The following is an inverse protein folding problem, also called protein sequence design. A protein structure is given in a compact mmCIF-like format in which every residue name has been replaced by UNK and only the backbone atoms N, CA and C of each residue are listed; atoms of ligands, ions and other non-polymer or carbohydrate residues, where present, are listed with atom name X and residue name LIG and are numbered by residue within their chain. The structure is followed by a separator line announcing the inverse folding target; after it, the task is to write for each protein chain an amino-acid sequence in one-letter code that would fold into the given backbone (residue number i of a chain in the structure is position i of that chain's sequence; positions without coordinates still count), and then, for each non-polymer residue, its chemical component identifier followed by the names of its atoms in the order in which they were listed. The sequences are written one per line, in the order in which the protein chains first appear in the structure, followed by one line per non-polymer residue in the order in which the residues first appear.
data_IF_390230610084
#
_entry.id   IF_390230610084
#
_cell.length_a   1.000
_cell.length_b   1.000
_cell.length_c   1.000
_cell.angle_alpha   90.00
_cell.angle_beta   90.00
_cell.angle_gamma   90.00
#
_symmetry.space_group_name_H-M   'P 1'
#
loop_
_entity.id
_entity.type
_entity.pdbx_description
1 polymer ?
#
# COMPACT_ATOMS: atom_id res chain seq x y z
N UNK A 1 -31.93 -19.97 -1.06
CA UNK A 1 -33.23 -19.41 -1.86
C UNK A 1 -34.46 -20.59 -1.28
N UNK A 2 -34.82 -21.03 -0.20
CA UNK A 2 -35.04 -21.77 0.46
C UNK A 2 -36.61 -21.59 0.47
N UNK A 3 -37.05 -20.38 0.46
CA UNK A 3 -38.27 -20.05 0.33
C UNK A 3 -39.02 -19.20 -0.68
N UNK A 4 -38.48 -19.41 -1.48
CA UNK A 4 -38.83 -18.73 -2.96
C UNK A 4 -40.48 -19.38 -3.26
N UNK A 5 -41.00 -18.60 -3.65
CA UNK A 5 -42.39 -18.84 -4.12
C UNK A 5 -42.22 -18.24 -5.55
N UNK A 6 -43.74 -18.55 -5.91
CA UNK A 6 -43.94 -18.07 -7.66
C UNK A 6 -44.80 -16.89 -7.49
N UNK A 7 -45.06 -16.53 -8.20
CA UNK A 7 -46.10 -15.47 -8.42
C UNK A 7 -47.48 -15.60 -7.78
N UNK A 8 -47.86 -16.56 -7.25
CA UNK A 8 -49.26 -16.93 -6.96
C UNK A 8 -48.98 -17.28 -5.02
N UNK A 9 -47.47 -16.87 -4.82
CA UNK A 9 -47.30 -17.38 -3.39
C UNK A 9 -46.99 -18.50 -3.02
N UNK A 10 -46.81 -19.72 -4.12
CA UNK A 10 -46.57 -20.81 -3.78
C UNK A 10 -45.36 -21.23 -4.18
N UNK A 11 -44.42 -22.10 -2.96
CA UNK A 11 -43.17 -22.64 -3.12
C UNK A 11 -43.54 -23.91 -3.98
N UNK A 12 -42.21 -23.65 -5.01
CA UNK A 12 -42.03 -24.55 -6.25
C UNK A 12 -40.43 -24.72 -6.60
N UNK A 13 -40.61 -25.71 -7.00
CA UNK A 13 -38.75 -26.09 -7.56
C UNK A 13 -38.20 -24.58 -8.80
N UNK A 14 -39.58 -24.96 -9.85
CA UNK A 14 -38.84 -23.79 -10.88
C UNK A 14 -38.60 -22.44 -9.83
N UNK A 15 -39.52 -21.97 -8.76
CA UNK A 15 -39.49 -20.56 -8.53
C UNK A 15 -37.94 -20.57 -7.92
N UNK A 16 -38.03 -21.40 -7.13
CA UNK A 16 -36.53 -21.54 -6.17
C UNK A 16 -35.27 -21.19 -7.07
N UNK A 17 -35.33 -22.56 -8.52
CA UNK A 17 -34.45 -22.51 -9.80
C UNK A 17 -34.14 -20.97 -10.22
N UNK A 18 -35.30 -20.21 -10.54
CA UNK A 18 -35.72 -18.98 -11.13
C UNK A 18 -35.09 -17.64 -10.20
N UNK A 19 -35.07 -18.14 -9.14
CA UNK A 19 -34.68 -16.85 -7.85
C UNK A 19 -33.29 -17.34 -7.70
N UNK A 20 -32.41 -18.49 -7.63
CA UNK A 20 -31.32 -18.86 -7.62
C UNK A 20 -30.45 -18.28 -9.24
N UNK A 21 -30.65 -18.24 -10.14
CA UNK A 21 -30.28 -17.62 -11.25
C UNK A 21 -30.09 -16.47 -11.59
N UNK A 22 -31.16 -15.76 -11.32
CA UNK A 22 -31.24 -14.31 -10.72
C UNK A 22 -30.09 -14.04 -9.25
N UNK A 23 -30.14 -14.79 -8.72
CA UNK A 23 -29.05 -14.34 -7.67
C UNK A 23 -27.31 -14.62 -8.18
N UNK A 24 -27.22 -15.75 -9.41
CA UNK A 24 -26.36 -15.78 -9.57
C UNK A 24 -25.57 -14.73 -10.88
N UNK A 25 -26.70 -14.36 -11.39
CA UNK A 25 -27.14 -13.08 -12.79
C UNK A 25 -26.79 -11.87 -12.12
N UNK A 26 -26.96 -11.89 -10.97
CA UNK A 26 -26.74 -10.37 -10.49
C UNK A 26 -25.35 -10.35 -9.58
N UNK A 27 -24.90 -11.51 -8.42
CA UNK A 27 -23.53 -12.01 -8.18
C UNK A 27 -22.32 -11.78 -9.50
N UNK A 28 -22.47 -12.70 -10.82
CA UNK A 28 -21.29 -12.46 -11.76
C UNK A 28 -21.56 -11.18 -12.77
N UNK A 29 -22.93 -10.63 -12.87
CA UNK A 29 -22.89 -9.60 -13.72
C UNK A 29 -22.61 -8.03 -12.80
N UNK A 30 -22.79 -8.33 -11.98
CA UNK A 30 -22.55 -6.69 -10.74
C UNK A 30 -20.99 -7.12 -10.24
N UNK A 31 -20.31 -8.18 -9.91
CA UNK A 31 -19.08 -8.75 -9.33
C UNK A 31 -18.14 -9.04 -10.21
N UNK A 32 -17.13 -8.71 -9.80
CA UNK A 32 -15.53 -8.95 -10.73
C UNK A 32 -14.31 -9.09 -9.81
N UNK A 33 -13.24 -9.71 -9.88
CA UNK A 33 -12.09 -10.30 -9.84
C UNK A 33 -11.19 -9.03 -10.29
N UNK A 34 -11.02 -7.85 -9.20
CA UNK A 34 -10.32 -6.78 -9.71
C UNK A 34 -8.92 -6.56 -8.96
N UNK A 35 -7.39 -6.54 -9.66
CA UNK A 35 -6.51 -5.98 -9.61
C UNK A 35 -6.60 -4.48 -8.76
N UNK A 36 -6.42 -4.25 -7.81
CA UNK A 36 -7.14 -2.80 -7.14
C UNK A 36 -5.18 -2.65 -7.10
N UNK A 37 -4.10 -2.85 -7.09
CA UNK A 37 -3.16 -2.78 -6.43
C UNK A 37 -2.15 -4.20 -7.56
N UNK A 38 -1.36 -3.02 -8.08
CA UNK A 38 -0.47 -4.22 -9.01
C UNK A 38 0.73 -4.46 -8.00
N UNK A 39 1.92 -5.80 -8.02
CA UNK A 39 3.02 -5.95 -7.72
C UNK A 39 3.73 -4.67 -8.08
N UNK A 40 4.53 -4.94 -7.18
CA UNK A 40 5.61 -3.82 -7.36
C UNK A 40 5.34 -2.38 -7.20
N UNK A 41 3.94 -2.02 -7.20
CA UNK A 41 3.52 -0.71 -6.74
C UNK A 41 4.46 -0.18 -5.74
N UNK A 42 4.59 1.41 -6.10
CA UNK A 42 5.12 2.36 -5.61
C UNK A 42 4.76 3.60 -4.80
N UNK A 43 4.40 3.96 -3.86
CA UNK A 43 3.55 5.08 -3.54
C UNK A 43 4.37 6.19 -3.76
N UNK A 44 3.78 7.30 -4.14
CA UNK A 44 4.43 8.55 -5.31
C UNK A 44 5.02 9.62 -3.71
N UNK A 45 4.40 9.38 -2.74
CA UNK A 45 4.54 10.15 -1.49
C UNK A 45 5.85 9.57 -0.79
N UNK A 46 6.10 8.31 -0.88
CA UNK A 46 6.77 7.51 0.46
C UNK A 46 7.52 6.70 -0.70
N UNK A 47 8.26 6.81 -1.80
CA UNK A 47 9.02 5.98 -2.27
C UNK A 47 10.22 5.15 -2.02
N UNK A 48 10.59 5.58 -0.64
CA UNK A 48 11.66 4.79 -0.24
C UNK A 48 11.84 5.26 1.83
N UNK A 49 12.40 4.80 2.42
CA UNK A 49 12.73 4.90 3.58
C UNK A 49 14.12 5.10 3.76
N UNK A 50 14.75 6.10 4.92
CA UNK A 50 16.13 6.42 4.74
C UNK A 50 17.02 5.29 5.88
N UNK A 51 17.95 5.37 5.37
CA UNK A 51 18.97 4.07 5.84
C UNK A 51 20.16 5.20 6.45
N UNK A 52 20.04 4.28 8.02
CA UNK A 52 21.16 4.99 8.93
C UNK A 52 22.65 4.58 8.70
N UNK A 53 23.73 4.50 8.60
CA UNK A 53 25.09 3.84 8.49
C UNK A 53 24.94 2.63 7.46
N UNK A 54 24.05 3.20 6.36
CA UNK A 54 24.71 2.38 4.73
C UNK A 54 25.40 2.72 4.05
N UNK A 55 25.68 2.08 3.08
CA UNK A 55 26.37 2.69 1.87
C UNK A 55 25.73 3.59 1.25
N UNK A 56 24.38 3.04 0.78
CA UNK A 56 23.05 4.12 0.92
C UNK A 56 22.36 4.89 1.35
N UNK A 57 21.78 5.62 1.38
CA UNK A 57 21.29 7.26 1.97
C UNK A 57 19.74 6.61 2.80
N UNK A 58 19.52 5.54 1.53
CA UNK A 58 17.78 5.31 1.60
C UNK A 58 17.73 3.80 1.03
N UNK A 59 16.59 3.50 1.11
CA UNK A 59 15.96 1.94 0.19
C UNK A 59 15.11 2.28 0.13
N UNK A 60 14.42 1.89 -1.60
CA UNK A 60 13.02 1.61 -1.96
C UNK A 60 12.36 0.66 -1.51
N UNK A 61 11.16 0.96 -1.94
CA UNK A 61 10.07 0.15 -0.89
C UNK A 61 8.38 -0.28 -2.19
N UNK A 62 8.57 -1.33 -2.09
CA UNK A 62 6.91 -1.37 -2.94
C UNK A 62 6.43 -2.62 -2.31
N UNK A 63 5.17 -2.99 -2.44
CA UNK A 63 4.12 -3.82 -2.42
C UNK A 63 4.66 -5.14 -3.31
N UNK A 64 4.24 -5.75 -2.34
CA UNK A 64 5.36 -7.45 -2.36
C UNK A 64 4.16 -8.16 -3.41
N UNK A 65 3.05 -8.32 -3.58
CA UNK A 65 2.22 -9.29 -3.93
C UNK A 65 1.03 -8.08 -4.17
N UNK A 66 0.57 -8.29 -5.69
CA UNK A 66 -0.92 -7.46 -6.25
C UNK A 66 -1.71 -7.56 -5.22
N UNK A 67 -2.41 -6.70 -4.96
CA UNK A 67 -3.91 -6.53 -4.46
C UNK A 67 -5.03 -6.72 -5.11
N UNK A 68 -5.82 -7.90 -5.30
CA UNK A 68 -6.76 -8.15 -5.99
C UNK A 68 -7.99 -8.91 -4.71
N UNK A 69 -9.05 -8.19 -5.38
CA UNK A 69 -10.21 -8.67 -4.50
C UNK A 69 -11.63 -8.63 -5.20
N UNK A 70 -12.85 -9.23 -4.49
CA UNK A 70 -13.89 -9.10 -5.82
C UNK A 70 -14.87 -8.01 -5.15
N UNK A 71 -15.10 -7.22 -6.15
CA UNK A 71 -15.41 -5.78 -6.17
C UNK A 71 -16.65 -5.37 -6.96
N UNK A 72 -17.25 -4.85 -6.26
CA UNK A 72 -18.68 -4.47 -8.10
C UNK A 72 -18.35 -3.46 -8.56
N UNK A 73 -18.10 -3.82 -10.05
CA UNK A 73 -17.19 -3.35 -10.85
C UNK A 73 -17.34 -1.71 -10.84
N UNK A 74 -18.65 -1.06 -11.06
CA UNK A 74 -19.16 0.26 -10.68
C UNK A 74 -18.26 0.91 -9.23
N UNK A 75 -18.04 0.15 -8.22
CA UNK A 75 -17.29 0.76 -7.34
C UNK A 75 -15.75 0.45 -7.66
N UNK A 76 -15.22 0.29 -7.88
CA UNK A 76 -13.76 -0.87 -8.34
C UNK A 76 -12.87 0.87 -7.90
N UNK A 77 -12.61 2.25 -8.48
CA UNK A 77 -12.58 3.39 -8.28
C UNK A 77 -12.73 4.13 -6.39
N UNK A 78 -13.44 3.23 -6.10
CA UNK A 78 -13.36 4.22 -4.56
C UNK A 78 -12.35 3.39 -3.95
N UNK A 79 -11.97 2.21 -3.71
CA UNK A 79 -10.76 1.64 -3.38
C UNK A 79 -9.34 2.17 -3.46
N UNK A 80 -8.56 3.03 -2.10
CA UNK A 80 -7.55 4.00 -2.41
C UNK A 80 -6.71 2.98 -1.22
N UNK A 81 -5.46 2.52 -1.85
CA UNK A 81 -4.24 2.34 -1.04
C UNK A 81 -3.91 3.12 -0.10
N UNK A 82 -3.74 2.91 1.02
CA UNK A 82 -3.27 3.57 2.17
C UNK A 82 -1.92 3.02 2.76
N UNK A 83 -0.63 3.23 3.13
CA UNK A 83 0.62 2.67 2.97
C UNK A 83 0.68 2.97 4.73
N UNK A 84 0.94 2.14 5.49
CA UNK A 84 0.81 2.30 6.95
C UNK A 84 2.74 1.40 7.53
N UNK A 85 3.26 2.31 7.26
CA UNK A 85 4.98 1.78 7.78
C UNK A 85 4.98 1.41 9.32
N UNK A 86 6.30 0.18 9.20
CA UNK A 86 6.01 0.18 10.81
C UNK A 86 7.45 0.75 11.35
N UNK A 87 7.90 1.60 10.29
CA UNK A 87 9.35 2.45 10.67
C UNK A 87 9.34 3.55 10.12
N UNK A 88 10.03 4.77 9.86
CA UNK A 88 10.56 5.74 9.33
C UNK A 88 11.71 5.63 8.81
N UNK A 89 12.31 5.17 9.41
CA UNK A 89 13.99 4.88 9.44
C UNK A 89 14.19 3.77 9.84
N UNK A 90 15.48 2.60 8.86
CA UNK A 90 15.93 1.67 9.10
C UNK A 90 17.41 1.73 9.33
N UNK A 91 18.39 0.91 9.92
CA UNK A 91 19.50 0.90 10.38
C UNK A 91 20.37 -0.12 8.77
N UNK A 92 21.69 0.20 8.39
CA UNK A 92 21.88 -0.89 7.81
C UNK A 92 22.03 -1.76 8.14
N UNK A 93 22.40 -2.63 7.15
CA UNK A 93 21.77 -4.29 6.95
C UNK A 93 20.69 -4.55 6.65
N UNK A 94 19.91 -3.75 6.01
CA UNK A 94 18.53 -3.90 5.28
C UNK A 94 18.45 -4.93 4.27
N UNK A 95 17.89 -5.96 4.09
CA UNK A 95 17.66 -7.14 3.08
C UNK A 95 17.13 -6.73 2.21
N UNK A 96 17.11 -7.91 1.09
CA UNK A 96 16.18 -6.96 0.15
C UNK A 96 15.00 -8.23 0.63
N UNK A 97 13.47 -8.04 -0.05
CA UNK A 97 12.60 -8.38 0.49
C UNK A 97 12.04 -8.47 2.18
N UNK A 98 12.45 -7.23 2.91
CA UNK A 98 12.38 -7.18 4.12
C UNK A 98 11.12 -6.74 4.20
N UNK A 99 10.19 -7.06 4.95
CA UNK A 99 9.11 -6.01 5.47
C UNK A 99 9.36 -5.13 6.29
N UNK A 100 8.22 -3.71 5.93
CA UNK A 100 8.83 -2.82 6.08
C UNK A 100 7.90 -2.37 6.64
N UNK A 101 6.45 -2.71 6.54
CA UNK A 101 4.91 -1.90 6.29
C UNK A 101 3.79 -2.83 5.93
N UNK A 102 2.62 -2.07 5.11
CA UNK A 102 1.54 -2.76 5.35
C UNK A 102 0.95 -1.93 3.96
N UNK A 103 0.33 -2.05 2.86
CA UNK A 103 -0.68 -1.45 2.30
C UNK A 103 -1.86 -1.83 2.56
N UNK A 104 -2.95 -1.09 2.78
CA UNK A 104 -3.98 -1.37 3.63
C UNK A 104 -5.24 -0.72 2.20
N UNK A 105 -6.06 -1.42 1.33
CA UNK A 105 -7.22 -0.99 0.68
C UNK A 105 -8.15 -0.42 1.48
N UNK A 106 -8.69 1.00 1.64
CA UNK A 106 -9.87 1.21 2.44
C UNK A 106 -10.99 1.84 1.36
N UNK A 107 -12.36 1.81 1.04
CA UNK A 107 -12.92 2.09 0.82
C UNK A 107 -13.44 3.43 1.02
N UNK A 108 -13.56 4.65 -0.23
CA UNK A 108 -13.55 6.09 0.70
C UNK A 108 -14.75 6.81 0.19
N UNK A 109 -15.91 6.25 0.08
CA UNK A 109 -17.15 6.10 -0.14
C UNK A 109 -17.92 5.18 -0.11
N UNK A 110 -19.28 5.24 0.70
CA UNK A 110 -19.83 3.79 0.54
C UNK A 110 -19.88 3.18 2.12
N UNK A 111 -20.69 2.21 1.98
CA UNK A 111 -20.51 1.08 3.41
C UNK A 111 -19.72 -0.25 2.91
N UNK A 112 -18.88 -0.04 3.77
CA UNK A 112 -17.48 -1.31 3.49
C UNK A 112 -18.56 -2.43 4.57
N UNK A 113 -19.07 -3.51 3.77
CA UNK A 113 -19.76 -4.48 4.56
C UNK A 113 -18.40 -5.45 5.15
N UNK A 114 -16.63 -5.34 4.70
CA UNK A 114 -16.07 -6.28 5.48
C UNK A 114 -16.10 -7.59 4.65
N UNK A 115 -15.46 -8.71 4.78
CA UNK A 115 -15.59 -10.02 4.30
C UNK A 115 -15.84 -11.22 5.47
N UNK A 116 -16.63 -11.67 5.67
CA UNK A 116 -17.39 -12.91 6.28
C UNK A 116 -16.17 -13.40 7.14
N UNK A 117 -15.17 -13.24 7.15
CA UNK A 117 -13.99 -13.89 7.84
C UNK A 117 -13.49 -12.37 8.51
N UNK A 118 -13.44 -11.40 8.30
CA UNK A 118 -13.37 -9.92 9.44
C UNK A 118 -11.74 -9.81 8.23
N UNK A 119 -11.38 -10.51 7.09
CA UNK A 119 -10.08 -10.33 6.82
C UNK A 119 -9.66 -8.41 6.15
N UNK A 120 -8.98 -8.48 6.27
CA UNK A 120 -8.53 -6.76 5.34
C UNK A 120 -8.28 -6.91 4.15
N UNK A 121 -8.07 -5.91 3.18
CA UNK A 121 -7.93 -5.91 2.05
C UNK A 121 -6.55 -5.44 2.35
N UNK A 122 -5.09 -6.38 2.67
CA UNK A 122 -3.84 -5.76 2.78
C UNK A 122 -2.65 -6.29 2.19
N UNK A 123 -1.70 -5.68 1.87
CA UNK A 123 -0.34 -6.54 1.55
C UNK A 123 0.86 -6.36 1.59
N UNK A 124 1.51 -7.23 2.12
CA UNK A 124 3.31 -6.93 2.45
C UNK A 124 3.76 -5.60 1.96
N UNK A 125 4.44 -5.04 2.64
CA UNK A 125 5.26 -3.84 2.05
C UNK A 125 6.63 -4.28 2.19
N UNK A 126 7.91 -4.13 1.19
CA UNK A 126 9.21 -4.53 1.81
C UNK A 126 9.97 -3.41 0.49
N UNK A 127 11.07 -3.70 1.40
CA UNK A 127 12.17 -3.60 0.59
C UNK A 127 12.80 -4.14 -0.58
N UNK A 128 13.10 -3.10 -1.83
CA UNK A 128 13.38 -3.81 -2.93
C UNK A 128 14.55 -4.00 -3.62
N UNK A 129 15.62 -3.77 -2.52
CA UNK A 129 17.02 -3.78 -2.80
C UNK A 129 17.46 -4.37 -0.98
N UNK A 130 18.80 -4.55 -0.85
CA UNK A 130 19.55 -4.38 0.43
C UNK A 130 20.51 -3.67 0.27
N UNK A 131 21.05 -2.71 1.52
CA UNK A 131 21.69 -1.55 2.19
C UNK A 131 22.33 -2.50 2.92
N UNK A 132 23.97 -2.56 2.33
CA UNK A 132 25.10 -2.76 3.54
C UNK A 132 25.40 -1.63 4.29
N UNK A 133 26.33 -2.30 5.47
CA UNK A 133 26.72 -1.00 6.22
C UNK A 133 28.18 -0.50 5.50
N UNK A 134 27.99 0.89 5.77
CA UNK A 134 29.24 1.59 5.11
C UNK A 134 30.39 1.14 6.13
N UNK A 135 31.47 0.93 5.61
CA UNK A 135 32.93 0.97 6.08
C UNK A 135 32.78 2.11 6.96
N UNK A 136 33.62 2.06 8.03
CA UNK A 136 34.31 2.88 9.24
C UNK A 136 35.05 4.41 8.59
N UNK A 137 35.33 4.18 7.21
CA UNK A 137 35.76 5.54 7.29
C UNK A 137 34.61 6.18 5.77
N UNK A 138 33.90 5.35 5.37
CA UNK A 138 32.71 6.47 4.40
C UNK A 138 31.99 6.97 5.45
N UNK A 139 31.24 6.04 7.47
CA UNK A 139 30.61 6.62 7.62
C UNK A 139 31.22 8.32 8.69
N UNK A 140 32.83 8.39 8.53
CA UNK A 140 33.36 9.51 8.91
C UNK A 140 33.15 10.83 8.02
N UNK A 141 33.17 10.15 6.35
CA UNK A 141 32.96 11.77 5.77
C UNK A 141 31.40 11.60 5.02
N UNK A 142 30.61 10.98 5.68
CA UNK A 142 29.07 11.33 6.14
C UNK A 142 29.08 12.11 6.74
N UNK A 143 29.39 12.13 7.58
CA UNK A 143 29.24 13.08 9.25
C UNK A 143 29.73 14.12 8.68
N UNK A 144 31.18 14.36 7.94
CA UNK A 144 31.98 15.72 7.49
C UNK A 144 30.94 16.42 6.40
N UNK A 145 29.99 15.63 5.57
CA UNK A 145 29.54 16.13 4.74
C UNK A 145 27.64 16.96 5.06
N UNK A 146 27.58 16.29 5.81
CA UNK A 146 25.99 17.19 6.65
C UNK A 146 26.85 18.49 6.98
N UNK A 147 28.32 17.82 7.97
CA UNK A 147 28.44 19.62 8.80
C UNK A 147 29.02 20.38 8.10
N UNK A 148 29.47 20.07 6.70
CA UNK A 148 30.28 21.36 6.21
C UNK A 148 28.33 22.02 5.04
N UNK A 149 27.48 21.26 5.19
CA UNK A 149 26.32 21.54 4.28
C UNK A 149 25.78 22.36 5.30
N UNK A 150 25.66 22.03 6.42
CA UNK A 150 24.91 22.91 7.71
C UNK A 150 26.05 24.07 7.91
N UNK A 151 27.31 24.27 7.78
CA UNK A 151 28.40 24.98 7.46
C UNK A 151 27.84 26.38 7.18
N UNK A 152 28.01 25.91 5.42
CA UNK A 152 27.88 26.67 4.17
C UNK A 152 26.57 27.36 4.45
N UNK A 153 25.46 26.82 4.40
CA UNK A 153 23.87 27.32 4.73
C UNK A 153 24.34 28.76 5.79
N UNK A 154 24.52 28.32 6.79
CA UNK A 154 25.16 29.51 7.89
C UNK A 154 25.91 30.83 7.20
N UNK A 155 27.00 30.57 6.80
CA UNK A 155 27.78 31.37 5.64
C UNK A 155 26.84 32.17 4.93
N UNK A 156 26.18 31.84 4.16
CA UNK A 156 25.11 32.54 3.42
C UNK A 156 24.33 32.96 4.00
N UNK A 157 24.05 32.68 5.16
CA UNK A 157 22.70 33.29 5.69
C UNK A 157 22.91 34.88 6.23
N UNK A 158 24.41 34.69 6.95
CA UNK A 158 25.00 35.79 7.15
C UNK A 158 25.44 36.83 5.88
N UNK A 159 26.08 36.82 5.11
CA UNK A 159 26.38 37.45 3.98
C UNK A 159 25.35 37.95 3.67
N UNK A 160 23.94 37.70 2.90
CA UNK A 160 22.52 38.50 2.78
C UNK A 160 22.07 39.24 4.06
N UNK A 161 22.55 39.35 4.96
CA UNK A 161 21.85 40.03 6.24
C UNK A 161 22.91 41.68 6.06
N UNK A 162 24.23 41.67 5.70
CA UNK A 162 25.06 43.10 5.69
C UNK A 162 25.04 43.78 4.03
N UNK A 163 24.20 43.45 3.80
CA UNK A 163 24.00 44.34 2.47
C UNK A 163 22.69 44.88 2.33
N UNK A 164 22.30 45.74 3.75
CA UNK A 164 21.41 46.87 3.39
C UNK A 164 21.39 48.05 4.32
#
# INVERSE_FOLDING_TARGET
VMKAVDSKGVGSYKARFDATAKLFDYGFGQFSKVELVPANYTFEENKSIPVTKGKEEAVNIAIKEPISVMVKTSEKDLYVPTLNLTTEELEAGVEQNQIVGQAVVNLTEGTDYGYIDGSKIEAEVVTTEAVERAGKVSLLFQGIGSFFANLWSGVFGFANGLIK
#
